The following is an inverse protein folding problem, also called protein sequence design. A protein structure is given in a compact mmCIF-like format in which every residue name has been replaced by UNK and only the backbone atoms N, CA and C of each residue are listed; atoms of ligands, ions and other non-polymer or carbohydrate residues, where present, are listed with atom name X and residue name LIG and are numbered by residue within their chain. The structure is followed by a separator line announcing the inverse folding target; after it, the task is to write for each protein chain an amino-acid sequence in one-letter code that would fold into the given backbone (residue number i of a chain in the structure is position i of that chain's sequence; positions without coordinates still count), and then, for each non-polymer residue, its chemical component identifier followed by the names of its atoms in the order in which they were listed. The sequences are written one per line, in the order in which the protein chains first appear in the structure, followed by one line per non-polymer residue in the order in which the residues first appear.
data_IF_114906634172
#
_entry.id   IF_114906634172
#
_cell.length_a   1.000
_cell.length_b   1.000
_cell.length_c   1.000
_cell.angle_alpha   90.00
_cell.angle_beta   90.00
_cell.angle_gamma   90.00
#
_symmetry.space_group_name_H-M   'P 1'
#
loop_
_entity.id
_entity.type
_entity.pdbx_description
1 polymer ?
#
# COMPACT_ATOMS: atom_id res chain seq x y z
N UNK A 1 20.66 13.35 -19.75
CA UNK A 1 20.03 14.49 -19.97
C UNK A 1 18.68 14.31 -18.91
N UNK A 2 17.74 13.37 -18.88
CA UNK A 2 17.01 13.16 -17.88
C UNK A 2 16.92 13.39 -16.57
N UNK A 3 18.07 12.49 -15.93
CA UNK A 3 18.31 12.84 -14.45
C UNK A 3 18.64 14.38 -14.39
N UNK A 4 19.00 14.84 -14.87
CA UNK A 4 19.43 16.45 -14.73
C UNK A 4 18.44 17.56 -15.17
N UNK A 5 17.37 16.91 -16.06
CA UNK A 5 16.13 17.62 -15.95
C UNK A 5 15.31 17.58 -14.52
N UNK A 6 14.80 15.99 -14.25
CA UNK A 6 14.42 16.05 -12.95
C UNK A 6 14.93 16.47 -12.21
N UNK A 7 16.33 16.46 -11.57
CA UNK A 7 17.35 17.02 -10.66
C UNK A 7 16.40 18.51 -10.62
N UNK A 8 16.42 19.00 -11.80
CA UNK A 8 16.06 20.76 -11.99
C UNK A 8 14.79 20.81 -11.67
N UNK A 9 13.76 19.75 -11.77
CA UNK A 9 12.57 19.61 -11.31
C UNK A 9 12.02 19.83 -9.92
N UNK A 10 13.29 18.84 -9.42
CA UNK A 10 13.25 18.55 -8.10
C UNK A 10 13.44 19.24 -6.94
N UNK A 11 14.82 19.87 -7.45
CA UNK A 11 14.99 20.91 -6.86
C UNK A 11 13.87 22.61 -6.71
N UNK A 12 13.36 22.44 -7.72
CA UNK A 12 13.07 23.76 -8.44
C UNK A 12 11.16 23.92 -7.43
N UNK A 13 11.10 22.58 -7.17
CA UNK A 13 9.42 21.88 -6.24
C UNK A 13 10.30 22.50 -4.85
N UNK A 14 11.61 21.71 -4.67
CA UNK A 14 11.33 21.65 -3.09
C UNK A 14 11.98 23.46 -2.90
N UNK A 15 12.77 24.29 -3.34
CA UNK A 15 12.07 25.50 -3.17
C UNK A 15 10.89 26.66 -3.16
N UNK A 16 10.36 25.92 -4.08
CA UNK A 16 8.79 26.80 -4.03
C UNK A 16 8.06 26.13 -2.81
N UNK A 17 8.25 24.88 -2.27
CA UNK A 17 8.06 24.28 -0.93
C UNK A 17 7.86 25.36 0.06
N UNK A 18 9.60 25.55 0.42
CA UNK A 18 10.21 26.69 1.46
C UNK A 18 9.60 27.71 1.11
N UNK A 19 9.48 28.31 -0.02
CA UNK A 19 9.09 29.78 -0.43
C UNK A 19 8.07 30.20 0.33
N UNK A 20 6.83 29.06 -0.61
CA UNK A 20 5.51 29.45 0.00
C UNK A 20 4.82 29.12 0.87
N UNK A 21 6.22 28.18 1.47
CA UNK A 21 5.29 27.57 2.95
C UNK A 21 4.44 26.52 3.17
N UNK A 22 4.62 25.57 1.94
CA UNK A 22 3.00 24.66 1.56
C UNK A 22 3.74 23.40 1.45
N UNK A 23 3.05 22.39 1.63
CA UNK A 23 3.54 20.87 1.38
C UNK A 23 3.30 20.44 -0.52
N UNK A 24 4.20 20.20 -0.78
CA UNK A 24 4.07 19.72 -2.47
C UNK A 24 4.65 18.49 -2.30
N UNK A 25 3.29 17.66 -2.93
CA UNK A 25 3.26 16.21 -3.39
C UNK A 25 3.45 15.95 -4.92
N UNK A 26 4.64 15.19 -5.18
CA UNK A 26 5.04 14.65 -6.39
C UNK A 26 5.22 13.54 -6.30
N UNK A 27 3.98 13.18 -7.55
CA UNK A 27 4.00 11.40 -8.21
C UNK A 27 5.33 11.43 -8.99
N UNK A 28 6.18 10.23 -8.42
CA UNK A 28 7.36 9.49 -9.24
C UNK A 28 6.87 7.80 -9.28
N UNK A 29 6.90 7.86 -10.74
CA UNK A 29 6.74 6.68 -11.48
C UNK A 29 8.30 5.63 -10.95
N UNK A 30 8.17 4.44 -9.99
CA UNK A 30 9.40 3.51 -9.91
C UNK A 30 10.01 2.59 -11.18
N UNK A 31 11.12 2.45 -11.42
CA UNK A 31 11.78 1.52 -12.66
C UNK A 31 10.96 0.16 -12.37
N UNK A 32 10.94 -0.68 -13.69
CA UNK A 32 10.24 -1.85 -13.81
C UNK A 32 10.95 -2.81 -12.91
N UNK A 33 12.11 -2.69 -12.72
CA UNK A 33 12.99 -3.45 -12.10
C UNK A 33 12.23 -3.55 -10.32
N UNK A 34 11.78 -2.91 -9.94
CA UNK A 34 11.06 -3.00 -8.11
C UNK A 34 10.22 -3.98 -8.43
N UNK A 35 9.69 -4.48 -9.48
CA UNK A 35 8.33 -5.59 -9.41
C UNK A 35 9.11 -6.92 -9.56
N UNK A 36 10.32 -6.99 -10.61
CA UNK A 36 10.98 -8.31 -10.46
C UNK A 36 11.76 -8.80 -9.78
N UNK A 37 12.08 -7.86 -8.44
CA UNK A 37 13.10 -8.41 -7.79
C UNK A 37 12.49 -10.15 -7.08
N UNK A 38 13.01 -11.06 -7.19
CA UNK A 38 12.80 -12.32 -6.52
C UNK A 38 13.63 -11.98 -5.12
N UNK A 39 12.94 -12.80 -4.13
CA UNK A 39 13.12 -12.55 -3.04
C UNK A 39 13.16 -11.14 -2.15
N UNK A 40 12.61 -10.39 -2.76
CA UNK A 40 12.06 -8.79 -1.95
C UNK A 40 10.64 -8.98 -1.77
N UNK A 41 10.22 -9.61 -2.10
CA UNK A 41 8.45 -9.95 -2.25
C UNK A 41 7.81 -8.73 -3.42
N UNK A 42 8.73 -7.95 -4.09
CA UNK A 42 8.06 -7.10 -4.92
C UNK A 42 8.23 -5.36 -4.34
N UNK A 43 8.58 -5.34 -2.87
CA UNK A 43 8.80 -4.34 -2.02
C UNK A 43 9.97 -3.09 -2.77
N UNK A 44 9.06 -2.07 -2.99
CA UNK A 44 10.26 -0.77 -3.61
C UNK A 44 11.14 -0.24 -2.10
N UNK A 45 12.12 0.10 -2.87
CA UNK A 45 13.32 0.45 -2.29
C UNK A 45 13.53 2.20 -2.67
N UNK A 46 14.59 2.92 -2.32
CA UNK A 46 14.65 4.29 -2.56
C UNK A 46 15.74 3.78 -3.96
N UNK A 47 16.64 3.22 -4.09
CA UNK A 47 17.58 2.54 -5.01
C UNK A 47 16.50 1.99 -6.52
N UNK A 48 15.33 2.05 -6.35
CA UNK A 48 14.25 1.84 -8.22
C UNK A 48 13.98 3.24 -8.04
N UNK A 49 14.30 4.63 -7.72
CA UNK A 49 14.28 6.24 -8.09
C UNK A 49 15.62 6.06 -8.47
N UNK A 50 16.12 5.33 -8.58
CA UNK A 50 17.95 5.17 -9.46
C UNK A 50 17.75 6.60 -10.67
N UNK A 51 17.19 6.79 -11.49
CA UNK A 51 16.30 7.28 -12.81
C UNK A 51 16.66 8.81 -12.31
N UNK A 52 16.05 9.09 -11.09
CA UNK A 52 15.98 9.92 -10.43
C UNK A 52 16.88 10.25 -9.04
N UNK A 53 17.43 9.83 -8.94
CA UNK A 53 18.52 9.70 -8.00
C UNK A 53 18.46 11.22 -7.32
N UNK A 54 18.07 12.41 -7.72
CA UNK A 54 18.17 13.65 -7.23
C UNK A 54 17.08 14.06 -6.34
N UNK A 55 15.76 13.39 -6.78
CA UNK A 55 14.47 13.09 -6.28
C UNK A 55 14.68 12.65 -5.05
N UNK A 56 15.31 11.32 -4.51
CA UNK A 56 15.57 10.89 -3.05
C UNK A 56 16.42 11.64 -2.50
N UNK A 57 17.48 12.62 -3.10
CA UNK A 57 18.05 13.72 -2.15
C UNK A 57 17.11 14.64 -2.08
N UNK A 58 16.64 15.33 -2.86
CA UNK A 58 15.48 16.74 -2.36
C UNK A 58 14.70 16.47 -1.69
N UNK A 59 14.04 15.57 -1.92
CA UNK A 59 12.92 15.29 -0.80
C UNK A 59 12.95 15.11 0.41
N UNK A 60 12.10 15.88 1.04
CA UNK A 60 12.15 15.65 2.58
C UNK A 60 11.43 14.09 3.48
N UNK A 61 10.26 13.45 2.38
CA UNK A 61 10.06 12.40 2.99
C UNK A 61 9.96 11.47 1.58
N UNK A 62 10.00 10.33 1.88
CA UNK A 62 9.50 9.65 0.38
C UNK A 62 8.67 8.67 0.61
N UNK A 63 7.33 8.17 -0.01
CA UNK A 63 6.73 7.21 0.50
C UNK A 63 6.51 6.44 -0.45
N UNK A 64 6.59 4.74 -0.32
CA UNK A 64 5.83 4.13 -1.52
C UNK A 64 4.88 3.48 -0.73
N UNK A 65 3.84 2.79 -2.11
CA UNK A 65 2.62 2.36 -1.96
C UNK A 65 3.33 0.79 -2.37
N UNK A 66 2.67 0.35 -1.67
CA UNK A 66 2.69 -1.82 -2.18
C UNK A 66 2.02 -2.16 -1.74
N UNK A 67 1.44 -2.88 -2.64
CA UNK A 67 0.18 -3.88 -2.98
C UNK A 67 0.63 -5.31 -3.20
N UNK A 68 0.71 -6.49 -2.80
CA UNK A 68 1.50 -7.88 -2.58
C UNK A 68 0.57 -8.81 -3.55
N UNK A 69 -0.87 -8.00 -3.84
CA UNK A 69 -1.73 -8.74 -4.20
C UNK A 69 -2.10 -8.63 -5.57
N UNK A 70 -1.53 -7.52 -6.01
CA UNK A 70 -1.52 -6.61 -7.59
C UNK A 70 -0.27 -6.67 -8.50
N UNK A 71 0.73 -7.89 -7.72
CA UNK A 71 2.14 -8.17 -8.07
C UNK A 71 2.15 -9.15 -8.44
N UNK A 72 0.88 -10.60 -7.88
CA UNK A 72 0.56 -11.63 -8.52
C UNK A 72 1.14 -12.53 -7.45
N UNK A 73 1.83 -12.38 -6.38
CA UNK A 73 2.85 -12.68 -5.25
C UNK A 73 1.87 -13.06 -4.43
N UNK A 74 0.58 -13.43 -4.33
CA UNK A 74 -0.33 -13.85 -2.84
C UNK A 74 -1.51 -14.40 -4.18
N UNK A 75 -1.93 -15.90 -3.83
CA UNK A 75 -2.36 -16.81 -4.21
C UNK A 75 -3.72 -17.25 -3.02
N UNK A 76 -3.27 -16.37 -1.99
CA UNK A 76 -4.19 -16.59 -0.30
C UNK A 76 -5.12 -15.63 -0.10
N UNK A 77 -6.60 -15.80 -0.25
CA UNK A 77 -7.22 -15.20 0.09
C UNK A 77 -7.25 -14.34 1.26
N UNK A 78 -6.27 -14.49 2.35
CA UNK A 78 -6.39 -13.25 3.20
C UNK A 78 -5.21 -12.21 3.09
N UNK A 79 -4.46 -12.37 1.37
CA UNK A 79 -3.86 -11.02 1.33
C UNK A 79 -5.01 -10.29 0.11
N UNK A 80 -5.89 -10.41 0.22
CA UNK A 80 -6.74 -9.59 -0.89
C UNK A 80 -6.45 -8.15 -0.35
N UNK A 81 -6.68 -7.21 -1.05
CA UNK A 81 -6.80 -5.72 -0.28
C UNK A 81 -5.91 -5.37 -0.21
N UNK A 82 -4.90 -6.34 1.02
CA UNK A 82 -3.26 -5.93 1.63
C UNK A 82 -2.89 -4.77 0.95
N UNK A 83 -2.04 -3.99 1.41
CA UNK A 83 -1.87 -2.70 1.09
C UNK A 83 -0.68 -2.17 1.97
N UNK A 84 0.83 -1.62 2.07
CA UNK A 84 1.95 -1.41 2.68
C UNK A 84 1.90 0.05 2.37
N UNK A 85 1.75 1.40 3.29
CA UNK A 85 2.27 2.41 3.31
C UNK A 85 3.72 2.46 3.73
N UNK A 86 4.91 2.79 3.14
CA UNK A 86 6.27 2.39 3.17
C UNK A 86 6.77 3.95 3.33
N UNK A 87 7.04 4.20 4.31
CA UNK A 87 7.97 5.28 4.87
C UNK A 87 9.69 5.06 4.63
N UNK A 88 9.94 5.08 3.31
CA UNK A 88 11.23 4.90 3.07
C UNK A 88 12.18 6.06 3.47
N UNK A 89 11.97 7.47 3.86
CA UNK A 89 12.68 8.33 4.03
C UNK A 89 11.79 9.46 4.44
N UNK A 90 12.45 9.71 5.68
CA UNK A 90 12.17 11.05 6.81
C UNK A 90 12.98 12.05 6.96
N UNK A 91 13.32 13.01 6.60
CA UNK A 91 14.40 14.10 7.11
C UNK A 91 14.38 14.17 8.50
N UNK A 92 12.97 14.30 9.17
CA UNK A 92 12.45 15.16 10.43
C UNK A 92 11.84 14.06 11.63
N UNK A 93 11.94 12.62 11.16
CA UNK A 93 11.39 11.34 11.93
C UNK A 93 11.70 10.63 11.51
N UNK A 94 11.09 9.07 12.14
CA UNK A 94 11.48 8.01 11.75
C UNK A 94 11.24 7.23 10.46
N UNK A 95 10.88 6.13 9.83
CA UNK A 95 10.73 5.50 8.73
C UNK A 95 9.91 4.54 9.41
N UNK A 96 8.97 4.32 8.78
CA UNK A 96 7.78 2.87 9.32
C UNK A 96 7.49 2.34 7.64
N UNK A 97 6.67 1.17 8.28
CA UNK A 97 5.27 0.12 7.30
C UNK A 97 4.14 0.53 8.29
N UNK A 98 3.21 1.35 7.47
CA UNK A 98 1.79 1.04 7.74
C UNK A 98 0.80 0.23 6.90
N UNK A 99 0.36 -0.71 7.76
CA UNK A 99 -0.24 -1.55 6.93
C UNK A 99 -1.96 -0.99 6.96
N UNK A 100 -2.51 -1.45 5.57
CA UNK A 100 -4.04 -0.89 5.24
C UNK A 100 -4.44 -1.82 4.45
N UNK A 101 -5.53 -1.82 4.58
CA UNK A 101 -6.25 -2.17 3.24
C UNK A 101 -6.88 -1.25 2.10
N UNK A 102 -6.46 -1.72 0.60
CA UNK A 102 -7.57 -1.16 -0.23
C UNK A 102 -8.51 -1.85 -1.04
N UNK A 103 -9.69 -1.14 -0.85
CA UNK A 103 -11.36 -1.43 -1.22
C UNK A 103 -10.96 -0.55 -2.70
N UNK A 104 -10.47 -1.81 -3.47
CA UNK A 104 -10.51 -1.40 -5.06
C UNK A 104 -11.28 -0.79 -5.96
N UNK A 105 -12.55 -1.47 -5.23
CA UNK A 105 -14.30 -0.65 -5.92
C UNK A 105 -14.70 0.35 -5.65
N UNK A 106 -14.02 0.89 -4.51
CA UNK A 106 -14.28 2.10 -4.18
C UNK A 106 -13.02 3.25 -4.03
N UNK A 107 -11.79 3.04 -4.42
CA UNK A 107 -10.79 3.69 -4.49
C UNK A 107 -10.12 3.97 -3.34
N UNK A 108 -10.31 3.38 -2.38
CA UNK A 108 -10.81 3.53 -0.98
C UNK A 108 -9.05 2.97 -0.34
N UNK A 109 -8.46 3.76 0.96
CA UNK A 109 -7.48 3.28 1.89
C UNK A 109 -8.31 3.18 2.88
N UNK A 110 -8.07 2.21 3.73
CA UNK A 110 -8.87 2.24 5.10
C UNK A 110 -7.83 1.24 6.15
N UNK A 111 -8.06 1.86 7.23
CA UNK A 111 -7.19 1.12 8.31
C UNK A 111 -7.44 -0.43 8.51
N UNK A 112 -6.80 -0.85 8.71
CA UNK A 112 -7.21 -2.45 9.71
C UNK A 112 -7.88 -2.45 10.24
N UNK A 113 -8.62 -1.84 11.07
CA UNK A 113 -9.10 -1.51 12.34
C UNK A 113 -10.71 -0.72 12.37
N UNK A 114 -10.51 -0.12 10.65
CA UNK A 114 -11.88 0.82 10.45
C UNK A 114 -13.33 -0.37 10.91
N UNK A 115 -14.01 -0.16 11.82
CA UNK A 115 -14.94 -1.19 12.59
C UNK A 115 -15.96 -1.35 11.93
N UNK A 116 -16.38 -0.96 10.83
CA UNK A 116 -17.24 -0.86 9.78
C UNK A 116 -16.82 -2.48 8.79
N UNK A 117 -15.81 -2.57 8.83
CA UNK A 117 -15.31 -4.35 8.42
C UNK A 117 -16.27 -5.51 9.24
N UNK A 118 -14.98 -5.01 10.42
CA UNK A 118 -15.50 -5.87 11.92
C UNK A 118 -17.17 -6.55 11.62
N UNK A 119 -17.68 -6.19 11.65
CA UNK A 119 -19.15 -6.21 11.71
C UNK A 119 -19.73 -7.05 10.74
N UNK A 120 -19.15 -7.14 9.05
CA UNK A 120 -19.63 -8.00 8.08
C UNK A 120 -19.20 -8.97 8.70
N UNK A 121 -17.88 -9.81 9.04
CA UNK A 121 -17.23 -10.71 8.86
C UNK A 121 -17.22 -11.74 10.58
N UNK A 122 -17.86 -10.78 11.42
CA UNK A 122 -18.49 -11.36 12.83
C UNK A 122 -20.24 -11.71 12.27
N UNK A 123 -20.66 -11.78 11.72
CA UNK A 123 -21.79 -12.55 11.38
C UNK A 123 -21.60 -13.73 10.56
N UNK A 124 -21.06 -15.26 11.21
CA UNK A 124 -21.16 -15.39 11.00
C UNK A 124 -23.13 -15.78 11.35
N UNK A 125 -23.85 -16.85 10.49
CA UNK A 125 -25.21 -16.62 10.34
C UNK A 125 -25.34 -18.04 11.15
N UNK A 126 -25.88 -17.84 12.30
CA UNK A 126 -26.57 -18.75 12.83
C UNK A 126 -27.62 -19.63 12.60
N UNK A 127 -27.79 -19.62 11.13
CA UNK A 127 -28.97 -20.45 10.52
C UNK A 127 -28.30 -21.86 9.77
N UNK A 128 -27.09 -21.88 9.88
CA UNK A 128 -26.12 -23.04 8.99
C UNK A 128 -26.23 -24.15 9.87
N UNK A 129 -26.43 -23.82 10.93
CA UNK A 129 -26.56 -25.01 12.31
C UNK A 129 -27.75 -26.12 12.31
N UNK A 130 -29.01 -26.04 11.78
CA UNK A 130 -30.04 -26.71 11.77
C UNK A 130 -30.59 -27.90 10.69
N UNK A 131 -29.24 -28.96 10.88
CA UNK A 131 -29.41 -30.46 9.85
C UNK A 131 -30.25 -30.51 11.11
N UNK A 132 -31.50 -31.07 11.12
CA UNK A 132 -32.77 -31.62 11.78
C UNK A 132 -31.98 -33.21 11.82
N UNK A 133 -31.93 -33.98 13.01
CA UNK A 133 -31.74 -35.63 13.22
C UNK A 133 -32.85 -35.73 12.60
N UNK A 134 -32.08 -37.32 11.51
CA UNK A 134 -32.62 -38.23 10.80
C UNK A 134 -33.52 -38.95 11.29
N UNK A 135 -33.68 -39.07 13.04
CA UNK A 135 -34.30 -39.73 13.96
C UNK A 135 -35.94 -40.19 14.12
N UNK A 136 -35.85 -38.14 14.24
CA UNK A 136 -37.64 -38.03 14.39
C UNK A 136 -38.44 -38.65 13.20
N UNK A 137 -38.03 -39.13 12.28
CA UNK A 137 -38.96 -40.17 11.22
C UNK A 137 -39.46 -41.23 11.36
N UNK A 138 -38.55 -42.08 12.46
CA UNK A 138 -38.75 -43.47 13.04
C UNK A 138 -39.92 -44.00 13.95
N UNK A 139 -40.82 -42.57 14.75
CA UNK A 139 -41.58 -42.44 15.36
C UNK A 139 -43.06 -42.44 14.82
N UNK A 140 -43.12 -42.36 13.88
CA UNK A 140 -44.97 -42.52 12.99
C UNK A 140 -45.24 -43.91 12.43
#
# INVERSE_FOLDING_TARGET
MREQEVAAISRTLKATAKELNVPIIALSQLSRQAVTRQGGGGKPQLSDLRESGSIEQDADMVIFIHRPDYVGLSENEGDKEKTEIIIAKHRNGETMDISMRFKGEQLKFVELDDALDVKATSMESAMNNAVPDEDEWSRL
#
